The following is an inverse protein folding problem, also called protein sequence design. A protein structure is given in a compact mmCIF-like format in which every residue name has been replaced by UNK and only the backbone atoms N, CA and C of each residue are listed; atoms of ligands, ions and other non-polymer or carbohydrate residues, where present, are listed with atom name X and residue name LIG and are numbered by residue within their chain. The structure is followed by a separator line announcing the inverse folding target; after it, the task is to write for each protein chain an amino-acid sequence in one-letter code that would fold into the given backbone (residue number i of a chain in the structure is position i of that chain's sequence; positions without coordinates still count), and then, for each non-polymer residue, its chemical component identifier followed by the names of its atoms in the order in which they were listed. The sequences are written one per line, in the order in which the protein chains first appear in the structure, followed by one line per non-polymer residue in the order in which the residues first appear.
data_IF_633297970877
#
_entry.id   IF_633297970877
#
_cell.length_a   1.000
_cell.length_b   1.000
_cell.length_c   1.000
_cell.angle_alpha   90.00
_cell.angle_beta   90.00
_cell.angle_gamma   90.00
#
_symmetry.space_group_name_H-M   'P 1'
#
loop_
_entity.id
_entity.type
_entity.pdbx_description
1 polymer ?
#
# COMPACT_ATOMS: atom_id res chain seq x y z
N UNK A 1 -16.84 -0.24 28.44
CA UNK A 1 -15.83 -1.00 28.27
C UNK A 1 -15.61 -1.08 27.01
N UNK A 2 -14.42 -1.55 26.65
CA UNK A 2 -14.06 -1.33 25.10
C UNK A 2 -13.92 -2.75 24.88
N UNK A 3 -14.61 -3.06 24.04
CA UNK A 3 -14.74 -4.66 22.89
C UNK A 3 -14.08 -4.89 21.87
N UNK A 4 -12.73 -4.95 21.49
CA UNK A 4 -11.59 -5.54 20.92
C UNK A 4 -12.26 -6.82 20.78
N UNK A 5 -12.24 -6.79 19.21
CA UNK A 5 -12.26 -8.79 18.53
C UNK A 5 -11.75 -8.14 17.56
N UNK A 6 -10.40 -8.19 16.72
CA UNK A 6 -9.64 -9.33 16.29
C UNK A 6 -9.99 -9.92 14.66
N UNK A 7 -10.02 -9.23 13.72
CA UNK A 7 -10.23 -9.43 12.77
C UNK A 7 -8.81 -10.66 12.38
N UNK A 8 -8.55 -11.63 12.24
CA UNK A 8 -7.84 -12.57 12.15
C UNK A 8 -7.49 -12.15 10.71
N UNK A 9 -5.92 -12.30 10.28
CA UNK A 9 -5.35 -11.90 8.96
C UNK A 9 -5.04 -13.55 8.52
N UNK A 10 -6.52 -13.99 8.80
CA UNK A 10 -5.91 -15.57 7.44
C UNK A 10 -5.10 -15.91 6.49
N UNK A 11 -3.80 -16.18 6.53
CA UNK A 11 -2.95 -16.29 5.27
C UNK A 11 -3.27 -16.87 4.06
N UNK A 12 -4.13 -17.15 3.26
CA UNK A 12 -4.29 -18.09 2.61
C UNK A 12 -5.15 -17.38 1.17
N UNK A 13 -4.23 -16.16 1.46
CA UNK A 13 -4.68 -14.88 0.05
C UNK A 13 -4.11 -15.16 -0.71
N UNK A 14 -4.49 -14.72 -2.10
CA UNK A 14 -3.48 -14.81 -3.16
C UNK A 14 -2.91 -13.50 -2.86
N UNK A 15 -1.59 -13.16 -3.34
CA UNK A 15 -1.34 -12.21 -3.83
C UNK A 15 -2.07 -10.89 -4.61
N UNK A 16 -2.32 -10.20 -4.03
CA UNK A 16 -3.35 -8.84 -4.74
C UNK A 16 -4.99 -9.28 -4.65
N UNK A 17 -5.66 -10.50 -3.64
CA UNK A 17 -7.03 -10.79 -3.19
C UNK A 17 -7.59 -10.40 -2.06
N UNK A 18 -6.38 -9.49 -1.42
CA UNK A 18 -7.15 -8.39 -0.14
C UNK A 18 -7.45 -7.63 -0.46
N UNK A 19 -8.88 -7.21 -0.78
CA UNK A 19 -9.62 -6.60 -1.29
C UNK A 19 -9.31 -4.65 0.04
N UNK A 20 -8.02 -4.76 0.52
CA UNK A 20 -7.98 -3.65 0.89
C UNK A 20 -6.81 -3.13 0.41
N UNK A 21 -6.78 -2.45 -1.07
CA UNK A 21 -5.94 -1.24 -1.77
C UNK A 21 -6.05 -0.41 -0.48
N UNK A 22 -5.07 -0.34 0.47
CA UNK A 22 -4.62 0.60 1.39
C UNK A 22 -3.67 1.53 0.39
N UNK A 23 -3.08 1.36 -0.15
CA UNK A 23 -2.26 2.54 -1.62
C UNK A 23 -2.57 3.59 -2.35
N UNK A 24 -4.25 3.22 -2.37
CA UNK A 24 -5.19 4.05 -2.86
C UNK A 24 -5.70 4.93 -2.32
N UNK A 25 -5.45 4.65 -1.11
CA UNK A 25 -6.46 5.52 0.07
C UNK A 25 -5.62 6.79 0.94
N UNK A 26 -5.98 7.94 1.01
CA UNK A 26 -5.18 8.79 2.31
C UNK A 26 -4.87 7.69 3.30
N UNK A 27 -3.44 8.04 3.99
CA UNK A 27 -3.91 7.49 5.46
C UNK A 27 -2.53 7.80 6.42
N UNK A 28 -3.29 8.55 7.49
CA UNK A 28 -2.31 9.15 8.73
C UNK A 28 -1.46 7.98 9.45
N UNK A 29 -0.79 8.44 9.52
CA UNK A 29 0.41 7.78 10.36
C UNK A 29 0.96 8.63 11.43
N UNK A 30 1.51 7.88 12.72
CA UNK A 30 1.61 8.64 13.58
C UNK A 30 3.68 8.34 14.07
N UNK A 31 4.60 8.89 14.12
CA UNK A 31 5.74 8.30 13.94
C UNK A 31 6.34 9.58 14.76
N UNK A 32 6.97 8.94 16.39
CA UNK A 32 7.68 9.85 17.43
C UNK A 32 6.91 11.35 17.74
N UNK A 33 5.35 10.82 18.19
CA UNK A 33 4.56 11.63 18.41
C UNK A 33 3.66 12.74 17.24
N UNK A 34 4.50 12.73 16.66
CA UNK A 34 4.03 13.93 14.95
C UNK A 34 2.93 12.42 14.16
N UNK A 35 2.44 13.79 13.65
CA UNK A 35 0.98 13.17 12.80
C UNK A 35 1.67 13.38 11.19
N UNK A 36 1.24 12.34 10.11
CA UNK A 36 1.81 12.52 8.66
C UNK A 36 0.57 12.17 8.20
N UNK A 37 -0.19 12.71 7.23
CA UNK A 37 -0.49 12.57 6.13
C UNK A 37 -0.41 12.02 5.05
N UNK A 38 -0.19 10.97 4.69
CA UNK A 38 0.08 10.38 3.29
C UNK A 38 -1.11 10.31 2.56
N UNK A 39 -0.87 11.18 1.51
CA UNK A 39 -2.12 11.00 0.19
C UNK A 39 -0.93 10.15 -1.31
N UNK A 40 -1.96 9.16 -1.36
CA UNK A 40 -1.37 8.72 -2.64
C UNK A 40 -1.33 9.36 -3.95
N UNK A 41 -0.33 9.93 -4.21
CA UNK A 41 -0.07 10.30 -5.68
C UNK A 41 -0.49 10.00 -7.09
N UNK A 42 -0.62 8.13 -7.03
CA UNK A 42 -0.55 7.45 -8.34
C UNK A 42 -2.13 7.89 -9.22
N UNK A 43 -1.71 8.22 -10.26
CA UNK A 43 -2.57 8.36 -11.20
C UNK A 43 -3.40 6.96 -11.59
N UNK A 44 -5.12 6.90 -11.32
CA UNK A 44 -5.80 6.44 -11.62
C UNK A 44 -5.48 5.63 -13.34
N UNK A 45 -4.92 6.19 -14.11
CA UNK A 45 -4.22 6.06 -15.85
C UNK A 45 -3.41 7.02 -16.18
N UNK A 46 -2.53 6.44 -17.32
CA UNK A 46 -1.40 7.03 -17.47
C UNK A 46 -0.03 5.99 -17.46
N UNK A 47 0.77 7.10 -17.61
CA UNK A 47 2.28 6.24 -17.94
C UNK A 47 2.88 6.49 -16.18
N UNK A 48 2.56 7.42 -15.16
CA UNK A 48 2.30 6.47 -13.45
C UNK A 48 1.31 6.56 -12.64
N UNK A 49 0.87 5.57 -13.04
CA UNK A 49 -0.32 4.76 -12.71
C UNK A 49 0.86 3.24 -11.28
N UNK A 50 0.31 3.11 -10.31
CA UNK A 50 0.88 2.67 -9.39
C UNK A 50 1.61 0.79 -9.97
N UNK A 51 0.61 0.42 -10.48
CA UNK A 51 1.02 -0.69 -11.42
C UNK A 51 2.42 -0.39 -12.66
N UNK A 52 2.27 0.88 -13.04
CA UNK A 52 3.39 1.44 -14.08
C UNK A 52 4.85 1.37 -13.12
N UNK A 53 4.73 2.46 -11.66
CA UNK A 53 5.73 2.20 -11.01
C UNK A 53 6.34 1.21 -10.33
N UNK A 54 5.56 0.39 -9.86
CA UNK A 54 6.08 -0.98 -9.72
C UNK A 54 6.44 -1.89 -10.51
N UNK A 55 6.22 -1.59 -11.41
CA UNK A 55 7.21 -2.43 -12.63
C UNK A 55 8.59 -1.56 -12.86
N UNK A 56 8.55 -0.27 -13.08
CA UNK A 56 9.99 0.02 -13.21
C UNK A 56 10.61 -0.29 -12.04
N UNK A 57 10.21 -0.38 -10.82
CA UNK A 57 11.07 -0.60 -9.73
C UNK A 57 11.53 -1.80 -9.56
N UNK A 58 10.76 -2.85 -10.18
CA UNK A 58 11.29 -4.53 -10.23
C UNK A 58 12.27 -4.63 -10.97
N UNK A 59 12.03 -3.59 -12.27
CA UNK A 59 13.00 -3.44 -13.48
C UNK A 59 14.44 -3.03 -13.39
N UNK A 60 14.53 -2.05 -12.22
CA UNK A 60 15.43 -1.64 -11.75
C UNK A 60 16.34 -2.11 -10.81
N UNK A 61 15.82 -2.86 -10.11
CA UNK A 61 16.17 -4.07 -9.13
C UNK A 61 16.82 -4.94 -9.73
N UNK A 62 15.60 -5.34 -10.87
CA UNK A 62 16.99 -6.70 -11.58
C UNK A 62 17.93 -6.34 -12.70
N UNK A 63 17.92 -4.97 -12.96
CA UNK A 63 18.98 -4.61 -13.98
C UNK A 63 20.61 -4.25 -13.09
N UNK A 64 20.20 -4.70 -12.18
CA UNK A 64 21.33 -3.89 -10.64
C UNK A 64 22.49 -5.13 -10.58
N UNK A 65 21.84 -6.16 -10.83
CA UNK A 65 23.17 -7.71 -11.37
C UNK A 65 23.72 -7.61 -11.85
#
# INVERSE_FOLDING_TARGET
MKNVNTAACNSNIPPGASGHNRLDKTSTYKVDGKSFIVEPVFQTEGPDTLGTILIKLMRADAERL
#
